data_IF_208510607740
#
_entry.id   IF_208510607740
#
_cell.length_a   1.000
_cell.length_b   1.000
_cell.length_c   1.000
_cell.angle_alpha   90.00
_cell.angle_beta   90.00
_cell.angle_gamma   90.00
#
_symmetry.space_group_name_H-M   'P 1'
#
loop_
_entity.id
_entity.type
_entity.pdbx_description
1 polymer ?
#
# COMPACT_ATOMS: atom_id res chain seq x y z
N UNK A 1 -24.82 7.98 -46.55
CA UNK A 1 -25.22 8.01 -45.18
C UNK A 1 -25.53 6.25 -44.57
N UNK A 2 -24.27 6.75 -43.78
CA UNK A 2 -24.09 4.88 -43.43
C UNK A 2 -24.71 4.46 -42.21
N UNK A 3 -26.09 3.67 -42.16
CA UNK A 3 -26.51 2.94 -41.33
C UNK A 3 -25.81 2.24 -40.27
N UNK A 4 -25.72 2.83 -39.24
CA UNK A 4 -24.76 2.36 -37.97
C UNK A 4 -26.21 1.55 -37.46
N UNK A 5 -25.87 0.48 -37.36
CA UNK A 5 -26.78 -0.86 -37.11
C UNK A 5 -26.26 -0.95 -35.50
N UNK A 6 -27.62 -0.60 -34.79
CA UNK A 6 -27.33 -0.19 -33.07
C UNK A 6 -27.48 -1.71 -32.27
N UNK A 7 -27.16 -3.12 -32.80
CA UNK A 7 -27.05 -4.48 -32.52
C UNK A 7 -25.55 -4.90 -31.85
N UNK A 8 -24.78 -4.76 -31.01
CA UNK A 8 -23.49 -5.46 -30.63
C UNK A 8 -23.43 -6.74 -31.81
N UNK A 9 -22.22 -7.31 -31.98
CA UNK A 9 -22.06 -8.67 -32.22
C UNK A 9 -22.10 -9.66 -31.73
N UNK A 10 -23.03 -10.90 -31.67
CA UNK A 10 -22.83 -11.70 -30.19
C UNK A 10 -21.40 -12.62 -30.78
N UNK A 11 -20.45 -12.30 -30.40
CA UNK A 11 -19.33 -12.90 -30.42
C UNK A 11 -19.89 -14.35 -29.43
N UNK A 12 -19.52 -15.50 -29.88
CA UNK A 12 -19.72 -17.27 -29.91
C UNK A 12 -19.30 -17.55 -28.86
N UNK A 13 -19.71 -18.00 -27.98
CA UNK A 13 -19.46 -18.34 -26.73
C UNK A 13 -18.03 -19.05 -26.53
N UNK A 14 -17.67 -19.50 -27.32
CA UNK A 14 -16.39 -20.18 -27.40
C UNK A 14 -15.27 -19.49 -27.15
N UNK A 15 -15.45 -17.85 -26.69
CA UNK A 15 -14.19 -16.75 -26.50
C UNK A 15 -14.56 -17.31 -24.60
N UNK A 16 -15.85 -17.39 -23.86
CA UNK A 16 -15.59 -17.42 -22.24
C UNK A 16 -15.09 -18.88 -21.75
N UNK A 17 -15.45 -19.66 -22.31
CA UNK A 17 -14.45 -21.20 -22.01
C UNK A 17 -13.10 -20.69 -21.81
N UNK A 18 -12.08 -19.75 -22.46
CA UNK A 18 -10.81 -19.61 -22.43
C UNK A 18 -10.85 -18.87 -21.94
N UNK A 19 -11.46 -17.63 -21.64
CA UNK A 19 -11.66 -16.54 -20.66
C UNK A 19 -11.60 -16.96 -19.06
N UNK A 20 -12.29 -18.10 -18.79
CA UNK A 20 -13.06 -18.37 -17.58
C UNK A 20 -10.98 -19.42 -17.62
N UNK A 21 -11.28 -20.37 -18.23
CA UNK A 21 -9.49 -21.25 -18.26
C UNK A 21 -8.31 -20.42 -17.66
N UNK A 22 -8.16 -19.04 -18.37
CA UNK A 22 -7.03 -18.04 -17.44
C UNK A 22 -7.21 -18.31 -16.40
N UNK A 23 -8.09 -18.04 -15.73
CA UNK A 23 -8.43 -17.79 -13.94
C UNK A 23 -7.86 -18.86 -13.16
N UNK A 24 -7.45 -19.99 -13.49
CA UNK A 24 -7.20 -21.12 -13.03
C UNK A 24 -5.80 -21.25 -13.39
N UNK A 25 -4.91 -20.79 -13.61
CA UNK A 25 -3.26 -20.71 -13.92
C UNK A 25 -2.81 -20.35 -12.88
N UNK A 26 -3.00 -21.21 -11.67
CA UNK A 26 -2.44 -21.17 -10.42
C UNK A 26 -0.89 -20.87 -10.37
N UNK A 27 -0.84 -19.56 -10.10
CA UNK A 27 0.57 -18.38 -9.35
C UNK A 27 0.81 -19.61 -7.92
N UNK A 28 0.81 -20.35 -8.12
CA UNK A 28 1.45 -21.22 -6.89
C UNK A 28 2.59 -20.27 -5.86
N UNK A 29 1.65 -19.98 -5.16
CA UNK A 29 2.84 -18.93 -4.11
C UNK A 29 4.16 -19.77 -3.96
N UNK A 30 4.79 -19.20 -4.18
CA UNK A 30 6.40 -20.13 -3.58
C UNK A 30 6.55 -20.30 -2.58
N UNK A 31 6.59 -20.80 -1.36
CA UNK A 31 6.22 -20.93 -0.33
C UNK A 31 7.60 -20.62 0.12
N UNK A 32 7.86 -19.06 0.85
CA UNK A 32 9.14 -18.65 1.46
C UNK A 32 9.07 -19.40 2.32
N UNK A 33 10.28 -19.94 2.92
CA UNK A 33 10.56 -20.98 4.42
C UNK A 33 10.17 -19.73 5.40
N UNK A 34 9.72 -20.62 6.18
CA UNK A 34 9.14 -20.09 7.59
C UNK A 34 10.45 -19.50 8.73
N UNK A 35 10.24 -18.23 8.18
CA UNK A 35 11.10 -17.40 9.40
C UNK A 35 10.47 -17.45 10.75
N UNK A 36 11.21 -17.99 11.85
CA UNK A 36 10.49 -17.88 12.98
C UNK A 36 10.93 -16.10 13.20
N UNK A 37 9.94 -15.50 13.14
CA UNK A 37 9.88 -13.51 13.40
C UNK A 37 10.10 -13.38 14.80
N UNK A 38 11.31 -12.82 14.72
CA UNK A 38 11.74 -12.71 16.56
C UNK A 38 11.15 -11.48 17.04
N UNK A 39 10.71 -11.16 16.28
CA UNK A 39 9.82 -9.78 16.93
C UNK A 39 8.02 -9.61 15.50
N UNK A 40 7.19 -9.07 16.53
CA UNK A 40 5.58 -8.86 15.55
C UNK A 40 5.41 -8.40 14.56
N UNK A 41 6.78 -7.60 14.33
CA UNK A 41 6.74 -6.87 13.13
C UNK A 41 7.74 -7.24 11.74
N UNK A 42 7.92 -8.78 12.34
CA UNK A 42 8.87 -9.00 11.31
C UNK A 42 7.83 -10.81 10.74
N UNK A 43 6.53 -11.00 11.40
CA UNK A 43 5.76 -11.77 10.74
C UNK A 43 5.71 -12.18 9.54
N UNK A 44 5.13 -13.44 8.63
CA UNK A 44 4.73 -13.34 7.53
C UNK A 44 3.50 -12.52 7.10
N UNK A 45 2.80 -12.37 8.07
CA UNK A 45 1.31 -12.03 8.38
C UNK A 45 1.77 -10.06 7.57
N UNK A 46 2.35 -9.92 8.44
CA UNK A 46 3.01 -8.09 7.95
C UNK A 46 3.03 -8.09 6.49
N UNK A 47 2.20 -7.03 6.23
CA UNK A 47 2.22 -6.75 4.63
C UNK A 47 2.92 -5.38 5.13
N UNK A 48 4.00 -4.49 3.88
CA UNK A 48 4.79 -3.40 3.70
C UNK A 48 3.68 -2.79 3.19
N UNK A 49 2.81 -2.97 2.14
CA UNK A 49 2.37 -2.18 0.95
C UNK A 49 0.86 -2.02 1.91
N UNK A 50 0.63 -2.55 3.27
CA UNK A 50 -0.83 -1.85 4.01
C UNK A 50 -0.17 -0.98 4.98
N UNK A 51 -0.74 0.50 4.51
CA UNK A 51 -0.79 1.45 5.35
C UNK A 51 -2.04 1.60 6.27
N UNK A 52 -1.93 2.02 7.17
CA UNK A 52 -2.74 2.01 8.37
C UNK A 52 -2.92 3.07 8.78
N UNK A 53 -3.91 3.92 9.02
CA UNK A 53 -3.95 5.22 9.93
C UNK A 53 -3.67 5.33 11.10
N UNK A 54 -2.99 5.90 11.50
CA UNK A 54 -2.78 6.84 13.20
C UNK A 54 -3.12 8.66 13.15
N UNK A 55 -3.51 8.53 13.65
CA UNK A 55 -4.14 9.84 14.28
C UNK A 55 -3.51 11.02 15.28
N UNK A 56 -2.60 11.85 14.94
CA UNK A 56 -1.74 12.47 15.71
C UNK A 56 -2.42 13.87 16.57
N UNK A 57 -2.25 14.00 17.95
CA UNK A 57 -2.85 15.13 18.54
C UNK A 57 -1.82 16.13 18.79
N UNK A 58 -1.44 16.69 17.90
CA UNK A 58 -0.97 18.32 17.82
C UNK A 58 -1.08 19.67 18.49
N UNK A 59 -0.60 19.81 19.80
CA UNK A 59 -0.63 21.38 20.41
C UNK A 59 -0.91 22.35 18.72
N UNK A 60 -1.73 23.35 18.76
CA UNK A 60 -1.81 24.31 17.92
C UNK A 60 -0.65 24.92 17.10
N UNK A 61 0.52 25.55 18.10
CA UNK A 61 1.68 25.83 17.52
C UNK A 61 2.31 25.40 16.51
N UNK A 62 2.40 23.85 16.96
CA UNK A 62 3.23 22.87 15.72
C UNK A 62 2.56 22.26 14.89
N UNK A 63 0.78 22.29 15.06
CA UNK A 63 -0.09 22.48 13.29
C UNK A 63 0.22 23.63 12.71
N UNK A 64 0.78 24.47 12.81
CA UNK A 64 1.19 25.79 12.15
C UNK A 64 2.17 26.17 11.58
N UNK A 65 3.27 25.14 12.54
CA UNK A 65 4.59 25.30 12.10
C UNK A 65 4.74 23.94 10.78
N UNK A 66 3.82 22.88 11.21
CA UNK A 66 3.46 21.98 9.63
C UNK A 66 3.22 22.47 8.57
N UNK A 67 2.26 23.59 8.71
CA UNK A 67 1.29 23.97 7.52
C UNK A 67 2.73 24.87 6.68
N UNK A 68 3.51 25.84 7.88
CA UNK A 68 4.30 26.74 6.93
C UNK A 68 5.21 25.78 6.44
N UNK A 69 6.06 24.65 7.04
CA UNK A 69 6.67 23.50 6.35
C UNK A 69 6.17 23.02 5.57
N UNK A 70 5.41 22.86 4.88
CA UNK A 70 4.74 22.80 3.82
C UNK A 70 4.55 23.14 2.34
N UNK A 71 4.38 24.84 2.79
CA UNK A 71 3.87 25.81 2.05
C UNK A 71 5.55 26.20 1.61
N UNK A 72 6.64 26.15 2.22
CA UNK A 72 7.95 26.09 1.51
C UNK A 72 8.64 25.47 1.28
N UNK A 73 8.32 23.93 1.51
CA UNK A 73 8.98 23.08 0.81
C UNK A 73 8.34 22.22 0.09
N UNK A 74 8.92 20.65 -0.78
CA UNK A 74 8.12 20.23 -1.98
C UNK A 74 7.11 19.47 -0.94
N UNK A 75 7.39 19.16 0.25
CA UNK A 75 6.93 17.42 1.09
C UNK A 75 5.42 18.27 1.62
N UNK A 76 4.63 17.22 1.55
CA UNK A 76 3.33 17.63 2.53
C UNK A 76 3.78 17.40 3.92
N UNK A 77 2.99 18.05 4.76
CA UNK A 77 3.00 17.74 6.23
C UNK A 77 2.86 16.07 6.14
N UNK A 78 2.04 15.23 6.24
CA UNK A 78 2.30 14.31 6.27
C UNK A 78 3.45 13.00 5.63
N UNK A 79 3.51 13.81 4.60
CA UNK A 79 5.36 12.89 4.34
C UNK A 79 6.12 13.67 5.28
N UNK A 80 6.47 14.81 5.17
CA UNK A 80 7.61 15.01 6.65
C UNK A 80 7.35 14.64 7.95
N UNK A 81 5.81 14.78 8.43
CA UNK A 81 5.84 13.73 9.79
C UNK A 81 6.30 12.11 9.70
N UNK A 82 5.90 11.60 8.52
CA UNK A 82 5.85 10.17 8.21
C UNK A 82 7.41 9.85 8.55
N UNK A 83 8.49 10.91 7.51
CA UNK A 83 9.89 10.56 7.70
C UNK A 83 10.63 10.84 8.87
N UNK A 84 9.76 11.80 9.73
CA UNK A 84 10.45 11.82 11.18
C UNK A 84 9.90 10.97 12.27
N UNK A 85 8.72 10.44 12.15
CA UNK A 85 8.53 9.45 13.17
C UNK A 85 8.98 7.84 12.66
N UNK A 86 9.16 7.37 11.35
CA UNK A 86 9.81 6.22 10.74
C UNK A 86 11.33 5.97 11.59
N UNK A 87 12.00 7.55 11.36
CA UNK A 87 13.62 7.56 12.11
C UNK A 87 13.39 7.34 13.25
N UNK A 88 12.73 7.79 14.07
CA UNK A 88 12.77 7.53 15.69
C UNK A 88 12.15 6.43 16.14
N UNK A 89 11.44 5.87 15.40
CA UNK A 89 10.84 4.00 15.21
C UNK A 89 12.13 3.49 15.33
N UNK A 90 12.59 3.25 14.67
CA UNK A 90 13.74 2.52 13.93
C UNK A 90 15.06 2.76 15.21
N UNK A 91 15.31 3.98 15.41
CA UNK A 91 16.00 4.12 16.55
C UNK A 91 15.61 3.75 18.26
N UNK A 92 14.56 3.56 18.04
CA UNK A 92 13.73 3.03 19.48
C UNK A 92 13.82 1.41 19.35
N UNK A 93 13.55 0.90 18.10
CA UNK A 93 13.49 -0.42 18.05
C UNK A 93 14.79 -0.76 18.15
N UNK A 94 16.07 -0.39 17.74
CA UNK A 94 17.66 -0.60 17.72
C UNK A 94 17.94 -0.72 19.25
N UNK A 95 17.68 0.28 19.94
CA UNK A 95 17.70 0.46 21.78
C UNK A 95 17.31 -0.79 22.29
N UNK A 96 16.03 -1.52 21.96
CA UNK A 96 14.96 -1.92 22.34
C UNK A 96 15.53 -3.52 22.21
N UNK A 97 16.13 -3.63 21.00
CA UNK A 97 16.37 -4.83 20.73
C UNK A 97 18.18 -5.47 20.57
N UNK A 98 18.95 -4.70 21.44
CA UNK A 98 20.28 -4.51 21.72
C UNK A 98 20.55 -5.13 22.27
#
# INVERSE_FOLDING_TARGET
>A
MSELKSRPPTKKTSDLDNFLTGAEEKTTPKAKPKRNAAYPWEAESVREDIIKVYNLRLSEPYLLKLKYIAEHTPDSMQKFCLAAVEKEIDKKIKELTK
#
